data_IF_578633602952
#
_entry.id   IF_578633602952
#
_cell.length_a   1.000
_cell.length_b   1.000
_cell.length_c   1.000
_cell.angle_alpha   90.00
_cell.angle_beta   90.00
_cell.angle_gamma   90.00
#
_symmetry.space_group_name_H-M   'P 1'
#
loop_
_entity.id
_entity.type
_entity.pdbx_description
1 polymer ?
#
# COMPACT_ATOMS: atom_id res chain seq x y z
N UNK A 1 -27.32 -29.16 -15.89
CA UNK A 1 -27.46 -28.02 -17.30
C UNK A 1 -26.60 -26.68 -16.63
N UNK A 2 -24.97 -26.48 -17.13
CA UNK A 2 -23.99 -25.57 -16.86
C UNK A 2 -25.01 -23.92 -17.07
N UNK A 3 -24.99 -23.10 -16.63
CA UNK A 3 -23.52 -22.47 -16.09
C UNK A 3 -23.74 -20.69 -15.71
N UNK A 4 -22.51 -20.71 -15.09
CA UNK A 4 -22.24 -19.31 -14.53
C UNK A 4 -22.85 -17.65 -15.23
N UNK A 5 -23.17 -17.27 -14.07
CA UNK A 5 -23.04 -16.00 -13.72
C UNK A 5 -22.30 -15.09 -12.91
N UNK A 6 -20.89 -14.89 -13.18
CA UNK A 6 -19.61 -14.12 -12.56
C UNK A 6 -20.51 -12.86 -11.94
N UNK A 7 -20.01 -12.68 -10.45
CA UNK A 7 -20.43 -11.09 -10.10
C UNK A 7 -19.47 -10.47 -10.83
N UNK A 8 -19.76 -9.28 -11.92
CA UNK A 8 -19.29 -8.64 -12.63
C UNK A 8 -18.09 -7.76 -12.27
N UNK A 9 -16.75 -8.23 -12.66
CA UNK A 9 -15.77 -7.45 -12.55
C UNK A 9 -16.03 -5.74 -12.96
N UNK A 10 -16.29 -4.71 -12.35
CA UNK A 10 -16.34 -3.68 -12.35
C UNK A 10 -15.63 -3.04 -13.77
N UNK A 11 -16.06 -2.44 -14.84
CA UNK A 11 -15.00 -2.09 -15.71
C UNK A 11 -13.81 -0.98 -15.61
N UNK A 12 -12.62 -1.14 -15.91
CA UNK A 12 -11.59 -0.21 -15.61
C UNK A 12 -12.13 1.19 -16.03
N UNK A 13 -12.95 1.54 -17.14
CA UNK A 13 -13.51 2.43 -17.21
C UNK A 13 -14.44 3.29 -16.22
N UNK A 14 -15.60 2.49 -15.59
CA UNK A 14 -16.36 2.99 -14.96
C UNK A 14 -15.83 3.49 -13.90
N UNK A 15 -14.72 3.08 -13.29
CA UNK A 15 -14.22 3.75 -12.26
C UNK A 15 -13.26 4.94 -12.31
N UNK A 16 -12.59 5.24 -13.83
CA UNK A 16 -12.30 6.11 -14.51
C UNK A 16 -13.03 7.34 -14.58
N UNK A 17 -14.26 7.47 -14.40
CA UNK A 17 -15.07 8.24 -14.74
C UNK A 17 -15.61 8.69 -13.07
N UNK A 18 -15.38 8.01 -11.85
CA UNK A 18 -15.91 8.85 -10.81
C UNK A 18 -14.68 9.73 -10.03
N UNK A 19 -14.94 10.53 -11.14
CA UNK A 19 -13.43 11.72 -10.47
C UNK A 19 -13.95 12.80 -9.33
N UNK A 20 -13.54 12.18 -8.18
CA UNK A 20 -12.91 12.96 -7.14
C UNK A 20 -11.52 12.44 -6.70
N UNK A 21 -11.55 11.16 -7.15
CA UNK A 21 -10.04 10.24 -6.73
C UNK A 21 -8.77 10.80 -7.54
N UNK A 22 -7.74 11.28 -7.10
CA UNK A 22 -6.73 11.50 -7.49
C UNK A 22 -6.15 10.05 -8.23
N UNK A 23 -6.62 10.30 -10.10
CA UNK A 23 -5.91 8.99 -10.60
C UNK A 23 -4.17 8.64 -10.25
N UNK A 24 -3.54 9.18 -9.86
CA UNK A 24 -2.62 8.26 -9.06
C UNK A 24 -2.32 7.00 -8.19
N UNK A 25 -3.58 7.24 -7.50
CA UNK A 25 -4.14 6.36 -6.55
C UNK A 25 -4.91 4.78 -6.89
N UNK A 26 -5.45 5.34 -7.96
CA UNK A 26 -6.53 4.53 -8.29
C UNK A 26 -6.22 2.74 -8.69
N UNK A 27 -4.50 3.10 -9.18
CA UNK A 27 -3.92 1.67 -9.24
C UNK A 27 -3.68 1.25 -8.04
N UNK A 28 -3.29 1.89 -7.32
CA UNK A 28 -2.55 1.30 -5.93
C UNK A 28 -4.69 0.75 -5.05
N UNK A 29 -5.37 1.28 -4.95
CA UNK A 29 -7.25 0.97 -5.05
C UNK A 29 -7.24 -0.27 -5.82
N UNK A 30 -7.42 -0.37 -6.75
CA UNK A 30 -7.25 -1.52 -7.61
C UNK A 30 -6.98 -2.82 -7.38
N UNK A 31 -5.25 -2.76 -7.14
CA UNK A 31 -3.97 -3.61 -6.64
C UNK A 31 -4.60 -4.45 -5.12
N UNK A 32 -5.23 -3.26 -4.46
CA UNK A 32 -5.36 -3.87 -2.93
C UNK A 32 -7.12 -4.51 -3.15
N UNK A 33 -7.87 -3.88 -3.85
CA UNK A 33 -9.22 -5.10 -4.09
C UNK A 33 -8.94 -6.05 -4.84
N UNK A 34 -7.59 -6.62 -5.38
CA UNK A 34 -7.42 -7.46 -6.68
C UNK A 34 -6.57 -8.64 -5.64
N UNK A 35 -5.87 -7.78 -4.81
CA UNK A 35 -5.65 -9.05 -3.70
C UNK A 35 -5.90 -9.45 -2.63
N UNK A 36 -6.83 -8.74 -1.95
CA UNK A 36 -7.37 -8.82 -0.78
C UNK A 36 -9.22 -8.43 -1.21
N UNK A 37 -10.00 -9.69 -0.54
CA UNK A 37 -11.49 -10.04 -0.43
C UNK A 37 -11.69 -8.22 0.24
N UNK A 38 -13.01 -8.05 0.30
CA UNK A 38 -13.90 -6.99 0.94
C UNK A 38 -13.01 -5.54 1.67
N UNK A 39 -11.59 -5.22 0.85
CA UNK A 39 -11.16 -3.91 1.28
C UNK A 39 -11.36 -3.08 -0.18
N UNK A 40 -11.81 -1.45 0.68
CA UNK A 40 -12.46 -0.68 -0.43
C UNK A 40 -10.76 0.62 -1.33
N UNK A 41 -9.78 0.07 -0.88
CA UNK A 41 -8.47 0.85 -1.55
C UNK A 41 -7.58 0.98 -0.86
N UNK A 42 -6.44 1.60 -1.09
CA UNK A 42 -4.93 0.84 -0.12
C UNK A 42 -5.25 2.30 0.76
N UNK A 43 -5.47 3.72 0.72
CA UNK A 43 -5.44 4.16 1.89
C UNK A 43 -5.85 3.64 3.13
N UNK A 44 -7.38 3.35 3.41
CA UNK A 44 -8.29 2.65 4.14
C UNK A 44 -7.73 1.63 4.45
N UNK A 45 -6.56 0.70 4.09
CA UNK A 45 -5.90 -0.28 4.34
C UNK A 45 -4.79 -0.39 4.70
N UNK A 46 -4.00 0.10 4.80
CA UNK A 46 -3.05 0.86 4.86
C UNK A 46 -2.61 1.53 6.19
N UNK A 47 -3.74 1.86 6.57
CA UNK A 47 -4.05 2.90 7.94
C UNK A 47 -4.62 2.16 8.37
N UNK A 48 -4.89 1.55 8.58
CA UNK A 48 -6.24 -0.02 9.38
C UNK A 48 -5.21 -0.46 9.88
N UNK A 49 -6.21 -0.81 11.33
CA UNK A 49 -5.35 -1.84 12.54
C UNK A 49 -6.10 -3.28 12.16
N UNK A 50 -7.35 -3.27 11.60
CA UNK A 50 -8.12 -4.09 11.29
C UNK A 50 -7.18 -5.08 9.90
N UNK A 51 -6.34 -4.55 9.33
CA UNK A 51 -5.69 -5.41 8.59
C UNK A 51 -4.29 -5.80 8.99
N UNK A 52 -5.07 -7.18 8.46
CA UNK A 52 -4.20 -8.16 8.88
C UNK A 52 -2.91 -8.45 9.23
N UNK A 53 -1.51 -8.93 9.37
CA UNK A 53 -0.49 -9.04 9.55
C UNK A 53 0.13 -9.83 8.14
N UNK A 54 -1.08 -10.86 8.01
CA UNK A 54 -0.96 -11.89 6.67
C UNK A 54 -1.66 -10.75 5.27
N UNK A 55 -2.66 -10.22 5.44
CA UNK A 55 -2.91 -9.21 4.37
C UNK A 55 -1.73 -8.35 3.73
N UNK A 56 -1.31 -7.44 4.62
CA UNK A 56 0.10 -6.98 4.91
C UNK A 56 1.43 -7.14 4.53
N UNK A 57 1.30 -8.74 4.19
CA UNK A 57 2.62 -9.85 3.72
C UNK A 57 2.20 -9.61 2.00
N UNK A 58 0.88 -9.85 2.18
CA UNK A 58 0.14 -9.89 0.43
C UNK A 58 0.47 -8.75 -0.29
N UNK A 59 -0.08 -7.60 0.25
CA UNK A 59 -0.64 -6.44 -0.26
C UNK A 59 1.78 -5.99 -0.93
N UNK A 60 2.47 -6.38 0.45
CA UNK A 60 3.71 -6.19 0.30
C UNK A 60 4.62 -6.99 -1.04
N UNK A 61 3.66 -8.12 -1.24
CA UNK A 61 4.63 -8.80 -2.30
C UNK A 61 4.28 -8.54 -3.88
N UNK A 62 2.91 -8.11 -3.85
CA UNK A 62 1.71 -6.93 -4.82
C UNK A 62 2.79 -6.04 -4.80
N UNK A 63 3.06 -5.13 -4.26
CA UNK A 63 3.64 -3.59 -4.79
C UNK A 63 4.84 -3.95 -4.76
N UNK A 64 5.59 -5.16 -4.40
CA UNK A 64 7.02 -4.87 -4.52
C UNK A 64 7.22 -5.57 -5.77
N UNK A 65 5.74 -5.98 -6.59
CA UNK A 65 6.49 -6.91 -8.04
C UNK A 65 5.72 -5.86 -9.05
N UNK A 66 5.14 -4.33 -8.51
CA UNK A 66 4.39 -2.94 -8.90
C UNK A 66 6.11 -2.45 -9.24
N UNK A 67 6.95 -2.21 -8.20
CA UNK A 67 8.05 -1.84 -7.43
C UNK A 67 8.81 -1.93 -9.23
N UNK A 68 9.24 -2.98 -9.24
CA UNK A 68 10.22 -3.89 -10.15
C UNK A 68 9.58 -3.82 -11.52
N UNK A 69 7.91 -4.55 -11.96
CA UNK A 69 8.06 -4.57 -13.27
C UNK A 69 6.91 -3.56 -13.82
N UNK A 70 6.66 -2.56 -12.80
CA UNK A 70 5.32 -1.31 -13.38
C UNK A 70 6.33 -0.72 -14.07
N UNK A 71 5.33 -0.79 -15.58
CA UNK A 71 5.56 -0.39 -16.96
C UNK A 71 6.13 1.07 -17.08
N UNK A 72 5.69 2.15 -16.10
CA UNK A 72 6.77 3.46 -16.72
C UNK A 72 7.05 3.49 -14.89
N UNK A 73 7.94 4.41 -15.09
CA UNK A 73 8.54 5.04 -13.60
C UNK A 73 7.53 5.66 -12.94
N UNK A 74 6.59 6.24 -13.31
CA UNK A 74 5.53 6.39 -12.14
C UNK A 74 4.92 5.17 -11.30
N UNK A 75 4.69 4.14 -12.21
CA UNK A 75 4.50 2.65 -11.58
C UNK A 75 5.41 1.87 -10.22
N UNK A 76 6.71 2.08 -10.75
CA UNK A 76 7.62 1.77 -10.09
C UNK A 76 7.56 2.55 -9.25
N UNK A 77 7.71 3.81 -9.47
CA UNK A 77 7.86 4.61 -7.43
C UNK A 77 6.32 4.82 -7.28
N UNK A 78 5.48 4.53 -7.84
CA UNK A 78 3.89 4.08 -6.69
C UNK A 78 4.61 2.75 -5.89
N UNK A 79 4.66 1.79 -6.45
CA UNK A 79 5.29 0.28 -6.33
C UNK A 79 5.89 0.64 -4.85
N UNK A 80 7.48 1.47 -5.03
CA UNK A 80 8.01 1.67 -3.91
C UNK A 80 7.48 2.34 -2.46
N UNK A 81 6.74 3.29 -3.00
CA UNK A 81 5.96 3.66 -1.84
C UNK A 81 5.27 2.72 -1.19
N UNK A 82 4.14 2.25 -1.96
CA UNK A 82 3.24 1.43 -1.28
C UNK A 82 3.99 0.33 -0.86
N UNK A 83 5.19 -0.41 -0.69
CA UNK A 83 5.88 -1.34 -0.46
C UNK A 83 6.44 -1.04 0.79
N UNK A 84 7.04 0.14 0.68
CA UNK A 84 8.09 0.66 1.95
C UNK A 84 6.50 1.05 3.27
N UNK A 85 5.21 1.67 2.65
CA UNK A 85 3.79 1.70 3.53
C UNK A 85 3.51 0.13 3.91
N UNK A 86 3.50 -0.38 3.38
CA UNK A 86 2.79 -1.95 3.76
C UNK A 86 4.29 -2.54 5.19
N UNK A 87 5.16 -2.38 5.08
CA UNK A 87 6.45 -1.97 5.84
C UNK A 87 5.64 -1.39 7.36
N UNK A 88 5.62 0.00 6.94
CA UNK A 88 5.19 0.48 7.91
C UNK A 88 4.30 0.27 8.84
N UNK A 89 3.00 0.16 7.91
CA UNK A 89 1.40 -0.50 8.39
C UNK A 89 1.97 -1.37 9.09
N UNK A 90 2.59 -2.55 9.08
CA UNK A 90 2.78 -3.89 9.83
C UNK A 90 3.47 -3.46 11.19
N UNK A 91 4.74 -2.90 10.68
CA UNK A 91 5.26 -2.45 12.16
C UNK A 91 4.33 -1.53 12.94
N UNK A 92 3.64 -0.33 12.63
CA UNK A 92 2.95 0.35 12.75
C UNK A 92 1.21 -0.14 14.15
N UNK A 93 0.99 -1.11 13.15
CA UNK A 93 -0.41 -1.74 13.72
C UNK A 93 -0.29 -3.43 14.82
N UNK A 94 0.98 -4.00 14.15
CA UNK A 94 1.02 -5.25 14.61
C UNK A 94 2.57 -5.49 15.06
N UNK A 95 3.15 -4.89 15.01
CA UNK A 95 4.64 -4.64 16.25
C UNK A 95 5.48 -5.97 15.60
N UNK A 96 5.51 -5.54 14.11
CA UNK A 96 6.35 -6.97 13.18
C UNK A 96 6.92 -6.00 11.91
N UNK A 97 8.14 -6.06 12.05
CA UNK A 97 9.13 -6.21 10.56
C UNK A 97 8.85 -6.95 9.63
N UNK A 98 8.03 -7.09 8.59
CA UNK A 98 7.94 -7.91 7.78
C UNK A 98 9.42 -7.88 6.44
N UNK A 99 10.17 -7.37 6.47
CA UNK A 99 11.24 -7.81 5.90
C UNK A 99 12.88 -7.98 6.11
N UNK A 100 13.58 -8.32 5.31
CA UNK A 100 15.55 -8.50 6.00
C UNK A 100 16.04 -7.53 5.43
N UNK A 101 14.91 -6.07 5.39
CA UNK A 101 15.75 -4.46 4.82
C UNK A 101 16.88 -4.74 6.62
N UNK A 102 18.00 -3.99 6.67
CA UNK A 102 18.29 -3.24 7.69
C UNK A 102 17.30 -1.99 8.39
N UNK A 103 17.33 -2.16 9.70
CA UNK A 103 17.21 -0.99 10.39
C UNK A 103 17.02 0.53 9.44
N UNK A 104 18.49 1.02 9.19
CA UNK A 104 18.73 2.40 8.27
C UNK A 104 18.40 2.50 7.39
N UNK A 105 18.07 0.92 6.53
CA UNK A 105 17.07 1.24 5.33
C UNK A 105 15.99 2.06 5.41
N UNK A 106 15.19 1.08 6.10
CA UNK A 106 13.75 1.53 6.96
C UNK A 106 13.44 2.81 6.88
N UNK A 107 14.27 3.57 8.57
CA UNK A 107 14.36 4.72 8.61
C UNK A 107 14.33 5.69 7.06
N UNK A 108 15.48 5.39 6.72
CA UNK A 108 15.88 6.16 5.19
C UNK A 108 14.25 6.06 4.42
N UNK A 109 13.81 4.77 4.13
CA UNK A 109 12.32 4.92 3.30
C UNK A 109 11.44 5.19 4.11
N UNK A 110 11.35 5.63 5.07
CA UNK A 110 10.03 5.83 5.99
C UNK A 110 10.48 7.73 5.93
N UNK A 111 11.67 8.22 6.31
CA UNK A 111 12.19 9.71 5.97
C UNK A 111 11.27 9.93 4.39
N UNK A 112 11.80 9.18 3.82
CA UNK A 112 11.24 9.94 2.13
C UNK A 112 9.76 10.06 2.11
N UNK A 113 9.00 9.00 2.93
CA UNK A 113 7.50 8.69 2.85
C UNK A 113 7.19 9.90 3.62
N UNK A 114 7.62 9.92 4.62
CA UNK A 114 6.66 11.31 5.36
C UNK A 114 6.62 12.56 4.48
N UNK A 115 7.89 13.36 3.56
CA UNK A 115 8.12 13.94 3.38
C UNK A 115 7.82 14.08 1.64
N UNK A 116 6.67 13.09 0.98
CA UNK A 116 6.49 12.62 -0.16
C UNK A 116 5.15 13.50 -0.53
N UNK A 117 5.24 14.72 -1.31
CA UNK A 117 3.95 15.62 -1.62
C UNK A 117 3.04 14.63 -2.04
N UNK A 118 3.36 13.49 -2.85
CA UNK A 118 1.93 12.48 -3.46
C UNK A 118 1.55 11.54 -2.88
N UNK A 119 1.63 11.56 -1.25
CA UNK A 119 0.86 10.71 -0.82
C UNK A 119 -0.25 11.14 -0.20
N UNK A 120 -1.42 10.63 0.39
CA UNK A 120 -2.13 10.82 0.90
C UNK A 120 -1.97 11.41 2.37
N UNK A 121 -2.35 12.11 3.23
CA UNK A 121 -2.36 12.67 4.77
C UNK A 121 -2.11 11.55 5.81
N UNK A 122 -3.04 10.44 5.15
CA UNK A 122 -2.99 9.31 6.20
C UNK A 122 -2.04 8.66 6.06
N UNK A 123 -1.15 7.86 4.83
CA UNK A 123 -0.02 7.55 5.04
C UNK A 123 0.62 8.12 5.24
N UNK A 124 1.21 9.63 5.58
CA UNK A 124 2.13 10.41 6.01
C UNK A 124 2.15 10.22 7.29
N UNK A 125 0.99 9.48 8.18
CA UNK A 125 0.83 9.62 9.64
C UNK A 125 1.30 7.76 10.00
N UNK A 126 1.46 7.27 8.84
CA UNK A 126 1.90 5.93 8.68
C UNK A 126 3.39 6.00 9.14
N UNK A 127 4.33 6.57 8.07
CA UNK A 127 5.11 6.62 7.90
C UNK A 127 5.81 7.45 9.16
N UNK A 128 5.25 8.69 9.69
CA UNK A 128 5.71 8.95 10.87
C UNK A 128 5.91 8.40 12.30
N UNK A 129 4.71 7.17 12.73
CA UNK A 129 4.39 6.66 13.73
C UNK A 129 5.83 5.69 13.75
N UNK A 130 5.90 5.10 12.42
CA UNK A 130 6.42 3.91 11.78
C UNK A 130 8.12 4.53 12.79
N UNK A 131 8.40 6.02 12.36
CA UNK A 131 9.92 6.67 12.58
C UNK A 131 10.32 6.66 14.29
N UNK A 132 8.97 7.28 14.58
CA UNK A 132 9.19 7.98 16.23
C UNK A 132 9.38 6.07 17.13
N UNK A 133 8.38 5.11 16.72
CA UNK A 133 8.32 3.63 17.19
C UNK A 133 9.92 2.99 16.97
N UNK A 134 10.82 3.11 15.71
CA UNK A 134 12.44 3.16 15.37
C UNK A 134 13.06 4.03 16.21
N UNK A 135 12.66 5.11 16.75
CA UNK A 135 13.81 5.98 17.73
C UNK A 135 13.89 5.42 18.91
N UNK A 136 12.66 4.85 19.39
CA UNK A 136 12.34 4.52 20.96
C UNK A 136 13.44 3.38 20.95
N UNK A 137 13.57 2.46 20.10
CA UNK A 137 14.05 1.25 20.20
C UNK A 137 15.71 1.01 20.10
N UNK A 138 15.91 1.92 19.83
CA UNK A 138 17.70 2.33 19.04
C UNK A 138 18.65 3.16 20.50
#
# INVERSE_FOLDING_TARGET
>A
MNDSTQPGMRHPIEWAMETDVDPFFMLADWLVCDALEDKEGAVQTLTSAETTLDELRTLKRVFKLLRVQGETVSDRRLGARLYALSIASAYVFHDRIITTQSSDRLIRAFKDLRTDTQLPGPLHAVAERALERMSREA
#
